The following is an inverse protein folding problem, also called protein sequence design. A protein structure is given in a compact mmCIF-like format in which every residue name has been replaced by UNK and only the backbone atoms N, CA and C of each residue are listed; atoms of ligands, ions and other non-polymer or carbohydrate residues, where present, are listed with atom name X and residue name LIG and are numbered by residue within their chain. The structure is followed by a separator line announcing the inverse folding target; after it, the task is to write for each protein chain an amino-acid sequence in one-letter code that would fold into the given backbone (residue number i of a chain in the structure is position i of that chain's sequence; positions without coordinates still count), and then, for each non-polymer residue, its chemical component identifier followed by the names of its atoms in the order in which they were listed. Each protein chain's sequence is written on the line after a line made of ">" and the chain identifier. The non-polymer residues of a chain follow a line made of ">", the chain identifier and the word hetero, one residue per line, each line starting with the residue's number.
data_IF_662975803343
#
_entry.id   IF_662975803343
#
_cell.length_a   1.000
_cell.length_b   1.000
_cell.length_c   1.000
_cell.angle_alpha   90.00
_cell.angle_beta   90.00
_cell.angle_gamma   90.00
#
_symmetry.space_group_name_H-M   'P 1'
#
loop_
_entity.id
_entity.type
_entity.pdbx_description
1 polymer ?
#
# COMPACT_ATOMS: atom_id res chain seq x y z
N UNK A 1 14.78 -39.65 21.15
CA UNK A 1 15.01 -39.75 19.51
C UNK A 1 16.13 -38.53 19.66
N UNK A 2 17.14 -38.19 20.44
CA UNK A 2 18.16 -37.58 19.91
C UNK A 2 18.51 -37.57 18.71
N UNK A 3 18.06 -36.52 17.51
CA UNK A 3 18.24 -36.38 16.92
C UNK A 3 19.51 -35.45 16.26
N UNK A 4 20.58 -35.98 15.11
CA UNK A 4 21.27 -35.47 14.48
C UNK A 4 21.92 -33.83 15.25
N UNK A 5 23.17 -33.81 14.93
CA UNK A 5 24.05 -32.37 15.88
C UNK A 5 24.14 -31.30 15.42
N UNK A 6 22.59 -31.01 15.04
CA UNK A 6 22.50 -30.20 14.08
C UNK A 6 21.84 -28.35 15.11
N UNK A 7 21.73 -28.74 16.17
CA UNK A 7 21.20 -28.04 17.35
C UNK A 7 21.92 -28.11 18.71
N UNK A 8 22.87 -26.63 18.97
CA UNK A 8 23.82 -27.04 20.50
C UNK A 8 22.47 -26.57 21.37
N UNK A 9 22.46 -27.46 22.32
CA UNK A 9 21.80 -26.95 23.61
C UNK A 9 22.71 -26.37 24.53
N UNK A 10 22.67 -24.80 24.46
CA UNK A 10 23.41 -23.94 25.51
C UNK A 10 22.94 -23.79 26.35
N UNK A 11 22.74 -24.33 27.80
CA UNK A 11 21.99 -23.78 29.21
C UNK A 11 22.91 -23.20 29.74
N UNK A 12 22.57 -22.01 29.12
CA UNK A 12 22.93 -20.51 29.82
C UNK A 12 21.83 -20.33 31.02
N UNK A 13 22.51 -20.25 32.24
CA UNK A 13 21.75 -19.18 33.55
C UNK A 13 20.48 -19.98 33.95
N UNK A 14 20.31 -21.47 35.00
CA UNK A 14 19.29 -21.84 35.20
C UNK A 14 18.71 -20.82 36.37
N UNK A 15 17.76 -20.56 35.97
CA UNK A 15 16.62 -19.68 37.28
C UNK A 15 16.02 -21.28 37.34
N UNK A 16 15.54 -21.56 38.53
CA UNK A 16 15.00 -22.75 38.61
C UNK A 16 13.30 -22.69 38.38
N UNK A 17 12.33 -21.45 37.54
CA UNK A 17 11.53 -21.24 37.39
C UNK A 17 11.13 -21.25 35.82
N UNK A 18 12.21 -21.20 34.74
CA UNK A 18 12.59 -20.46 33.70
C UNK A 18 12.25 -22.32 33.00
N UNK A 19 11.64 -22.48 32.42
CA UNK A 19 11.56 -23.74 31.75
C UNK A 19 11.72 -23.85 30.06
N UNK A 20 11.99 -22.32 29.89
CA UNK A 20 12.55 -22.18 28.61
C UNK A 20 13.78 -22.44 27.87
N UNK A 21 13.65 -23.25 26.88
CA UNK A 21 15.24 -24.01 26.22
C UNK A 21 15.07 -22.56 25.13
N UNK A 22 16.04 -21.92 25.26
CA UNK A 22 16.45 -21.19 24.23
C UNK A 22 17.10 -22.25 23.44
N UNK A 23 16.62 -22.46 21.74
CA UNK A 23 17.42 -23.00 21.01
C UNK A 23 18.74 -21.94 20.43
N UNK A 24 20.13 -22.66 19.87
CA UNK A 24 20.82 -21.28 18.73
C UNK A 24 20.69 -22.73 17.83
N UNK A 25 21.37 -21.69 16.38
CA UNK A 25 21.74 -22.90 15.59
C UNK A 25 23.30 -23.25 15.62
N UNK A 26 23.98 -24.40 15.86
CA UNK A 26 24.81 -24.79 15.89
C UNK A 26 25.86 -24.65 14.57
N UNK A 27 27.22 -23.53 14.16
CA UNK A 27 27.80 -23.30 13.44
C UNK A 27 28.08 -24.37 12.16
N UNK A 28 27.83 -26.02 12.38
CA UNK A 28 28.12 -26.99 11.54
C UNK A 28 26.55 -26.93 11.09
N UNK A 29 25.02 -26.42 11.55
CA UNK A 29 24.22 -26.37 10.66
C UNK A 29 24.11 -25.06 9.63
N UNK A 30 24.87 -24.07 9.80
CA UNK A 30 24.87 -22.80 9.10
C UNK A 30 24.84 -22.84 7.76
N UNK A 31 25.36 -24.14 6.99
CA UNK A 31 25.03 -24.43 5.87
C UNK A 31 24.27 -24.89 4.85
N UNK A 32 23.03 -25.32 5.98
CA UNK A 32 22.43 -26.06 5.29
C UNK A 32 20.68 -25.54 5.06
N UNK A 33 20.89 -24.31 5.41
CA UNK A 33 19.71 -23.32 5.17
C UNK A 33 19.69 -21.96 4.08
N UNK A 34 21.16 -22.51 3.60
CA UNK A 34 21.97 -21.19 2.38
C UNK A 34 21.74 -21.67 0.98
N UNK A 35 20.53 -23.20 0.80
CA UNK A 35 21.24 -23.60 -0.44
C UNK A 35 20.22 -24.44 -1.09
N UNK A 36 19.14 -23.66 -0.97
CA UNK A 36 18.03 -23.85 -2.48
C UNK A 36 19.01 -23.71 -3.49
N UNK A 37 19.10 -24.92 -4.11
CA UNK A 37 20.00 -25.03 -5.39
C UNK A 37 20.06 -23.89 -6.44
N UNK A 38 20.85 -22.66 -6.55
CA UNK A 38 21.36 -22.50 -8.06
C UNK A 38 21.69 -24.40 -8.44
N UNK A 39 20.56 -24.58 -9.18
CA UNK A 39 21.75 -25.56 -10.68
C UNK A 39 22.55 -24.81 -11.00
N UNK A 40 23.93 -24.84 -10.58
CA UNK A 40 24.83 -24.31 -11.29
C UNK A 40 24.80 -25.26 -13.21
N UNK A 41 23.92 -25.05 -13.67
CA UNK A 41 24.21 -25.53 -15.30
C UNK A 41 25.12 -24.41 -15.64
N UNK A 42 26.35 -24.59 -15.82
CA UNK A 42 27.53 -23.92 -16.29
C UNK A 42 27.43 -24.04 -17.44
N UNK A 43 26.53 -22.74 -18.36
CA UNK A 43 26.35 -22.32 -19.25
C UNK A 43 26.84 -20.38 -19.48
N UNK A 44 27.27 -20.10 -19.58
CA UNK A 44 28.08 -18.82 -20.33
C UNK A 44 28.55 -18.19 -20.17
N UNK A 45 29.86 -18.20 -19.66
CA UNK A 45 30.98 -17.12 -20.19
C UNK A 45 31.31 -16.56 -21.66
N UNK A 46 30.40 -16.41 -22.12
CA UNK A 46 30.19 -15.45 -23.65
C UNK A 46 29.78 -13.93 -23.75
N UNK A 47 29.10 -13.30 -22.60
CA UNK A 47 28.23 -12.10 -23.07
C UNK A 47 29.04 -11.08 -22.27
N UNK A 48 29.99 -10.62 -21.09
CA UNK A 48 30.31 -9.93 -20.57
C UNK A 48 30.64 -8.40 -21.16
N UNK A 49 30.66 -8.12 -22.75
CA UNK A 49 30.41 -6.95 -23.63
C UNK A 49 29.18 -6.68 -23.53
N UNK A 50 28.01 -7.49 -23.68
CA UNK A 50 26.85 -7.22 -23.64
C UNK A 50 26.00 -6.92 -22.34
N UNK A 51 26.62 -7.33 -20.91
CA UNK A 51 26.43 -6.99 -19.63
C UNK A 51 26.64 -5.31 -19.34
N UNK A 52 27.95 -4.57 -20.14
CA UNK A 52 28.15 -3.28 -19.71
C UNK A 52 27.27 -2.88 -20.72
N UNK A 53 27.29 -3.04 -21.81
CA UNK A 53 26.35 -2.46 -22.70
C UNK A 53 24.74 -1.87 -22.49
N UNK A 54 24.54 -3.41 -21.29
CA UNK A 54 23.11 -3.07 -20.86
C UNK A 54 23.06 -2.15 -19.80
N UNK A 55 24.13 -1.92 -19.06
CA UNK A 55 24.11 -1.43 -17.42
C UNK A 55 24.79 0.22 -18.01
N UNK A 56 25.20 0.53 -19.15
CA UNK A 56 25.24 1.77 -19.82
C UNK A 56 23.58 2.46 -20.14
N UNK A 57 23.47 1.40 -20.80
CA UNK A 57 21.92 1.81 -21.54
C UNK A 57 20.52 1.91 -20.38
N UNK A 58 21.05 1.30 -18.85
CA UNK A 58 20.03 1.50 -17.97
C UNK A 58 20.19 2.93 -16.79
N UNK A 59 21.80 3.36 -16.95
CA UNK A 59 22.13 4.04 -16.93
C UNK A 59 21.69 5.54 -16.97
N UNK A 60 22.01 5.42 -18.77
CA UNK A 60 21.42 6.42 -19.10
C UNK A 60 19.46 6.72 -19.26
N UNK A 61 18.97 5.61 -18.99
CA UNK A 61 17.21 5.42 -18.70
C UNK A 61 17.21 6.28 -17.17
N UNK A 62 18.03 5.84 -16.09
CA UNK A 62 17.83 6.59 -14.78
C UNK A 62 18.34 7.60 -14.80
N UNK A 63 19.24 8.21 -15.47
CA UNK A 63 19.61 10.16 -15.67
C UNK A 63 18.05 10.04 -16.37
N UNK A 64 17.60 9.84 -17.38
CA UNK A 64 16.74 10.33 -18.07
C UNK A 64 14.97 10.49 -17.54
N UNK A 65 15.19 9.60 -16.61
CA UNK A 65 13.99 9.44 -15.48
C UNK A 65 14.13 10.25 -14.45
N UNK A 66 15.68 11.04 -14.42
CA UNK A 66 16.10 11.63 -12.36
C UNK A 66 15.91 11.41 -11.81
N UNK A 67 16.33 9.39 -11.52
CA UNK A 67 16.90 8.78 -10.51
C UNK A 67 18.17 10.02 -10.19
N UNK A 68 18.32 9.54 -8.74
CA UNK A 68 19.04 9.64 -7.64
C UNK A 68 20.15 8.84 -7.98
N UNK A 69 21.81 9.61 -7.85
CA UNK A 69 22.57 8.54 -8.53
C UNK A 69 22.89 7.97 -7.49
N UNK A 70 22.94 6.50 -8.36
CA UNK A 70 23.61 4.95 -7.57
C UNK A 70 24.60 5.04 -6.48
N UNK A 71 24.59 4.41 -5.31
CA UNK A 71 25.19 4.69 -4.39
C UNK A 71 26.48 3.03 -4.91
N UNK A 72 27.39 2.92 -4.17
CA UNK A 72 28.42 1.75 -4.41
C UNK A 72 27.49 0.49 -3.85
N UNK A 73 26.57 -0.04 -3.15
CA UNK A 73 25.59 -0.71 -2.51
C UNK A 73 25.22 -1.04 -3.96
N UNK A 74 24.00 -0.51 -4.16
CA UNK A 74 22.90 -0.43 -5.59
C UNK A 74 23.76 -0.45 -7.01
N UNK A 75 25.22 -0.25 -7.30
CA UNK A 75 25.80 -0.41 -8.44
C UNK A 75 25.57 -2.12 -8.67
N UNK A 76 26.02 -2.70 -7.54
CA UNK A 76 26.51 -4.24 -7.37
C UNK A 76 24.93 -4.77 -7.73
N UNK A 77 23.70 -4.27 -7.35
CA UNK A 77 22.29 -4.63 -6.98
C UNK A 77 21.85 -4.49 -8.88
N UNK A 78 22.88 -3.33 -9.53
CA UNK A 78 22.65 -3.02 -10.70
C UNK A 78 22.84 -4.16 -11.38
N UNK A 79 24.35 -4.24 -10.74
CA UNK A 79 25.08 -5.26 -11.95
C UNK A 79 24.17 -6.87 -12.29
N UNK A 80 23.72 -7.43 -10.91
CA UNK A 80 22.71 -8.48 -10.62
C UNK A 80 22.00 -7.96 -11.72
N UNK A 81 20.78 -7.05 -11.65
CA UNK A 81 19.66 -6.66 -12.05
C UNK A 81 20.29 -7.27 -13.69
N UNK A 82 21.02 -6.55 -14.36
CA UNK A 82 20.99 -6.72 -15.78
C UNK A 82 21.76 -8.34 -16.21
N UNK A 83 21.80 -8.73 -15.37
CA UNK A 83 22.37 -10.30 -15.43
C UNK A 83 21.42 -11.12 -15.41
N UNK A 84 20.09 -10.57 -14.86
CA UNK A 84 19.39 -11.90 -14.48
C UNK A 84 17.91 -11.27 -14.79
N UNK A 85 17.78 -10.16 -15.39
CA UNK A 85 16.44 -9.63 -16.11
C UNK A 85 16.82 -9.31 -17.17
N UNK A 86 15.86 -9.09 -18.32
CA UNK A 86 15.45 -8.54 -19.43
C UNK A 86 15.79 -7.21 -19.64
N UNK A 87 16.24 -6.38 -20.15
CA UNK A 87 16.23 -5.29 -20.28
C UNK A 87 14.77 -3.89 -20.60
N UNK A 88 14.00 -4.89 -21.10
CA UNK A 88 12.29 -4.41 -20.91
C UNK A 88 11.96 -5.01 -19.68
N UNK A 89 12.42 -5.87 -19.04
CA UNK A 89 12.02 -6.23 -17.84
C UNK A 89 12.39 -4.79 -16.70
N UNK A 90 13.62 -4.37 -16.60
CA UNK A 90 13.76 -3.33 -16.32
C UNK A 90 13.73 -1.76 -16.57
N UNK A 91 12.90 -1.81 -18.01
CA UNK A 91 12.75 -0.87 -18.45
C UNK A 91 11.28 -0.33 -17.55
N UNK A 92 10.21 -1.20 -17.90
CA UNK A 92 9.55 -1.69 -17.23
C UNK A 92 9.10 -1.20 -15.75
N UNK A 93 10.12 -1.79 -15.03
CA UNK A 93 10.12 -1.71 -13.30
C UNK A 93 10.44 -0.41 -13.59
N UNK A 94 11.52 0.07 -13.59
CA UNK A 94 11.86 2.24 -14.17
C UNK A 94 10.45 2.91 -14.22
N UNK A 95 10.10 2.30 -15.49
CA UNK A 95 8.75 3.43 -15.38
C UNK A 95 7.51 2.53 -14.23
N UNK A 96 7.16 1.77 -13.90
CA UNK A 96 6.10 1.47 -12.73
C UNK A 96 6.91 2.22 -11.35
N UNK A 97 8.09 2.39 -11.21
CA UNK A 97 8.31 3.25 -10.49
C UNK A 97 8.03 5.19 -10.28
N UNK A 98 7.99 5.29 -11.94
CA UNK A 98 7.99 6.57 -12.29
C UNK A 98 6.37 6.95 -12.06
N UNK A 99 5.84 6.51 -12.27
CA UNK A 99 4.25 6.07 -11.80
C UNK A 99 3.82 6.52 -10.72
N UNK A 100 4.84 6.41 -10.20
CA UNK A 100 4.56 6.09 -8.46
C UNK A 100 5.42 7.05 -8.02
N UNK A 101 6.06 7.83 -8.86
CA UNK A 101 6.37 9.17 -8.08
C UNK A 101 7.84 8.47 -6.93
N UNK A 102 8.23 7.43 -7.43
CA UNK A 102 9.56 7.33 -6.53
C UNK A 102 10.67 6.77 -7.10
N UNK A 103 11.76 7.61 -7.09
CA UNK A 103 12.91 7.54 -7.99
C UNK A 103 13.81 7.24 -7.47
N UNK A 104 13.63 6.18 -7.01
CA UNK A 104 14.94 5.38 -6.09
C UNK A 104 14.83 3.41 -6.97
N UNK A 105 16.20 3.99 -6.93
CA UNK A 105 16.33 2.22 -7.92
C UNK A 105 16.43 1.40 -7.08
N UNK A 106 16.44 1.51 -5.24
CA UNK A 106 16.29 0.13 -4.49
C UNK A 106 14.71 -0.50 -4.82
N UNK A 107 13.65 0.62 -5.04
CA UNK A 107 12.30 0.39 -4.77
C UNK A 107 11.90 -0.66 -6.79
N UNK A 108 12.96 -0.24 -7.67
CA UNK A 108 12.29 -0.35 -8.83
C UNK A 108 13.47 -1.77 -8.89
N UNK A 109 14.41 -2.27 -7.76
CA UNK A 109 15.10 -3.17 -7.86
C UNK A 109 14.44 -4.34 -7.25
N UNK A 110 13.51 -3.64 -5.70
CA UNK A 110 12.12 -4.69 -4.83
C UNK A 110 10.98 -4.87 -6.30
N UNK A 111 10.55 -4.16 -7.41
CA UNK A 111 9.74 -4.90 -8.59
C UNK A 111 10.05 -5.97 -8.85
N UNK A 112 11.41 -5.73 -9.69
CA UNK A 112 11.51 -6.91 -10.76
C UNK A 112 11.72 -7.89 -9.82
N UNK A 113 12.45 -8.23 -8.21
CA UNK A 113 12.16 -9.34 -7.35
C UNK A 113 10.75 -9.54 -7.19
N UNK A 114 10.10 -8.91 -6.89
CA UNK A 114 8.85 -9.20 -6.83
C UNK A 114 7.85 -9.36 -8.13
N UNK A 115 8.48 -9.61 -8.82
CA UNK A 115 7.67 -9.42 -10.39
C UNK A 115 8.33 -10.91 -10.60
N UNK A 116 9.39 -11.25 -10.35
CA UNK A 116 10.21 -12.95 -10.96
C UNK A 116 9.61 -13.67 -9.74
N UNK A 117 9.12 -13.51 -8.27
CA UNK A 117 8.55 -14.43 -7.38
C UNK A 117 7.23 -14.62 -7.43
N UNK A 118 6.21 -13.56 -8.25
CA UNK A 118 5.58 -13.90 -9.25
C UNK A 118 4.88 -14.53 -10.01
N UNK A 119 4.70 -15.76 -8.75
CA UNK A 119 3.76 -17.09 -9.65
C UNK A 119 2.69 -15.98 -10.65
N UNK A 120 2.02 -16.40 -11.79
CA UNK A 120 1.13 -16.01 -12.18
C UNK A 120 0.24 -15.87 -11.73
N UNK A 121 -0.37 -16.43 -10.59
CA UNK A 121 -1.08 -17.59 -9.56
C UNK A 121 -1.60 -16.14 -8.87
N UNK A 122 -0.69 -15.54 -8.35
CA UNK A 122 -0.45 -14.79 -6.69
C UNK A 122 -0.58 -13.22 -6.94
N UNK A 123 -1.11 -12.58 -7.79
CA UNK A 123 -1.58 -11.20 -7.87
C UNK A 123 -2.84 -11.13 -7.36
N UNK A 124 -2.85 -11.41 -6.10
CA UNK A 124 -4.03 -11.05 -5.85
C UNK A 124 -4.23 -10.26 -5.08
N UNK A 125 -4.41 -9.15 -5.85
CA UNK A 125 -5.14 -7.38 -5.50
C UNK A 125 -6.12 -8.05 -4.40
N UNK A 126 -5.73 -7.55 -3.10
CA UNK A 126 -7.00 -7.72 -2.33
C UNK A 126 -8.10 -7.47 -2.65
N UNK A 127 -8.83 -7.89 -2.14
CA UNK A 127 -10.42 -7.80 -3.02
C UNK A 127 -10.87 -6.60 -1.83
N UNK A 128 -11.24 -5.30 -2.46
CA UNK A 128 -11.60 -4.67 -2.00
C UNK A 128 -12.63 -5.19 -1.77
N UNK A 129 -12.89 -4.69 -0.35
CA UNK A 129 -14.34 -5.41 0.10
C UNK A 129 -15.36 -4.40 0.00
N UNK A 130 -16.07 -4.52 -1.38
CA UNK A 130 -17.95 -3.87 -1.37
C UNK A 130 -18.35 -3.64 -0.27
N UNK A 131 -18.28 -3.21 0.62
CA UNK A 131 -19.34 -3.07 1.75
C UNK A 131 -20.29 -2.75 1.34
N UNK A 132 -21.64 -4.01 1.16
CA UNK A 132 -23.00 -3.66 0.51
C UNK A 132 -23.53 -3.17 1.68
N UNK A 133 -24.23 -2.32 1.65
CA UNK A 133 -25.24 -1.53 2.37
C UNK A 133 -26.45 -3.14 2.89
N UNK A 134 -26.68 -3.14 4.31
CA UNK A 134 -27.30 -4.28 4.49
C UNK A 134 -28.85 -3.63 4.08
N UNK A 135 -29.88 -4.89 3.44
CA UNK A 135 -30.80 -4.34 3.42
C UNK A 135 -31.89 -3.88 3.86
N UNK A 136 -31.59 -4.03 5.41
CA UNK A 136 -32.35 -2.90 5.94
C UNK A 136 -32.27 -1.35 5.78
N UNK A 137 -31.00 -1.16 4.65
CA UNK A 137 -30.89 0.34 4.81
C UNK A 137 -30.71 0.54 3.11
N UNK A 138 -31.60 -0.59 2.88
CA UNK A 138 -32.31 -0.35 1.73
C UNK A 138 -33.76 0.65 1.96
N UNK A 139 -33.53 2.28 2.17
CA UNK A 139 -34.95 2.68 2.32
C UNK A 139 -35.58 2.37 1.28
N UNK A 140 -36.50 1.53 1.50
CA UNK A 140 -37.66 1.00 1.00
C UNK A 140 -38.93 1.35 1.16
N UNK A 141 -39.37 2.69 1.43
CA UNK A 141 -40.85 3.02 1.11
C UNK A 141 -41.42 3.59 -0.47
N UNK A 142 -41.43 3.63 -1.20
CA UNK A 142 -41.82 4.04 -2.64
C UNK A 142 -43.33 3.68 -2.07
N UNK A 143 -44.05 5.00 -1.50
CA UNK A 143 -45.69 4.96 -1.69
C UNK A 143 -45.80 5.95 -2.32
N UNK A 144 -46.19 6.22 -3.75
CA UNK A 144 -47.11 6.74 -4.23
C UNK A 144 -48.56 6.38 -3.91
N UNK A 145 -49.18 6.73 -2.78
CA UNK A 145 -50.54 7.03 -2.31
C UNK A 145 -50.91 7.92 -2.43
N UNK A 146 -51.67 8.66 -2.86
CA UNK A 146 -52.66 9.86 -2.89
C UNK A 146 -52.13 11.58 -2.06
N UNK A 147 -52.36 12.35 -2.85
CA UNK A 147 -52.53 13.48 -2.20
C UNK A 147 -53.43 13.39 -0.91
N UNK A 148 -52.72 13.77 0.10
CA UNK A 148 -53.24 13.48 1.28
C UNK A 148 -52.82 15.52 1.33
N UNK A 149 -54.09 16.26 1.05
CA UNK A 149 -53.65 17.74 1.64
C UNK A 149 -53.09 18.14 2.70
N UNK A 150 -51.60 18.51 2.91
CA UNK A 150 -51.32 19.07 3.79
C UNK A 150 -51.93 20.21 4.80
N UNK A 151 -53.11 19.60 5.54
CA UNK A 151 -53.49 20.10 6.50
C UNK A 151 -52.39 20.62 7.77
N UNK A 152 -51.96 22.24 7.68
CA UNK A 152 -51.66 22.77 8.11
C UNK A 152 -51.80 22.58 9.38
N UNK A 153 -51.15 21.99 10.57
CA UNK A 153 -51.51 21.46 11.98
C UNK A 153 -51.48 23.22 12.26
N UNK A 154 -52.66 22.90 13.44
CA UNK A 154 -53.05 23.99 14.46
C UNK A 154 -51.64 24.77 14.87
N UNK A 155 -50.86 24.00 15.18
CA UNK A 155 -49.28 24.44 15.81
C UNK A 155 -48.54 25.06 14.56
N UNK A 156 -48.26 24.50 13.18
CA UNK A 156 -47.87 24.75 12.49
C UNK A 156 -48.44 26.79 12.09
N UNK A 157 -50.10 27.10 12.06
CA UNK A 157 -50.66 27.90 11.96
C UNK A 157 -50.52 28.96 13.09
N UNK A 158 -50.13 28.47 13.97
CA UNK A 158 -49.81 29.13 15.77
C UNK A 158 -48.73 29.56 15.45
N UNK A 159 -47.80 29.13 15.28
CA UNK A 159 -45.87 29.49 14.97
C UNK A 159 -45.83 30.78 13.69
N UNK A 160 -46.66 30.32 12.82
CA UNK A 160 -46.75 31.83 11.59
C UNK A 160 -47.29 32.51 11.60
N UNK A 161 -48.76 33.00 12.33
CA UNK A 161 -48.98 34.30 13.10
C UNK A 161 -48.30 34.56 13.77
N UNK A 162 -47.50 33.86 14.94
CA UNK A 162 -46.31 34.31 15.82
C UNK A 162 -45.20 34.94 15.76
N UNK A 163 -45.06 34.25 13.92
CA UNK A 163 -43.79 35.07 13.62
C UNK A 163 -43.85 36.63 12.66
N UNK A 164 -45.29 36.44 11.95
CA UNK A 164 -45.33 37.48 11.37
C UNK A 164 -45.81 38.73 12.45
N UNK A 165 -46.48 38.74 14.05
CA UNK A 165 -46.20 39.79 15.18
C UNK A 165 -45.25 39.76 15.27
N UNK A 166 -43.96 39.08 15.64
CA UNK A 166 -42.96 39.25 15.90
C UNK A 166 -41.95 40.38 15.10
N UNK A 167 -42.49 40.07 13.47
CA UNK A 167 -41.93 40.50 12.46
C UNK A 167 -42.39 42.55 12.72
N UNK A 168 -43.53 42.14 12.53
CA UNK A 168 -44.50 43.79 12.72
C UNK A 168 -44.12 44.44 13.95
N UNK A 169 -43.59 44.47 14.75
CA UNK A 169 -43.30 44.00 16.50
C UNK A 169 -41.71 45.32 16.29
N UNK A 170 -40.76 44.23 15.00
CA UNK A 170 -39.62 44.79 14.95
C UNK A 170 -39.64 46.11 14.00
N UNK A 171 -40.91 45.72 12.90
CA UNK A 171 -40.80 46.99 12.14
C UNK A 171 -41.51 48.22 12.69
N UNK A 172 -42.29 47.91 13.49
CA UNK A 172 -42.74 49.72 13.70
C UNK A 172 -42.08 50.23 14.75
N UNK A 173 -40.85 49.24 15.89
CA UNK A 173 -39.54 49.63 16.48
C UNK A 173 -38.92 50.12 15.53
N UNK A 174 -38.26 49.97 14.60
CA UNK A 174 -37.57 50.88 13.41
C UNK A 174 -38.03 51.97 12.91
N UNK A 175 -39.41 51.90 12.76
CA UNK A 175 -40.41 52.87 12.40
C UNK A 175 -40.25 54.28 13.50
N UNK A 176 -40.81 54.12 14.81
CA UNK A 176 -40.43 54.47 16.06
C UNK A 176 -39.04 55.26 15.74
N UNK A 177 -37.82 54.78 15.77
CA UNK A 177 -36.83 55.02 16.40
C UNK A 177 -36.53 56.27 15.32
N UNK A 178 -37.13 56.13 13.97
CA UNK A 178 -36.34 57.03 12.87
C UNK A 178 -37.52 58.22 13.13
N UNK A 179 -38.26 58.27 13.74
CA UNK A 179 -39.44 59.69 13.93
C UNK A 179 -39.40 60.63 15.13
N UNK A 180 -38.34 60.53 16.09
CA UNK A 180 -37.35 61.39 16.71
C UNK A 180 -36.27 61.99 16.74
N UNK A 181 -36.29 62.05 15.57
CA UNK A 181 -34.81 63.10 15.24
C UNK A 181 -35.49 64.38 14.63
#
# INVERSE_FOLDING_TARGET
>A
MKKQGLILTEQHGKHHYDRTNWYALSDEGGHCFAQEKITEEDTQVRDTGNIQDKITIVEKQLKKLRFFPLQTSQRKELAHACKTFSLAQISQALEATAERAIFAWKYAYKILLTNQNASPTKLKRKIIRTEKLPDWFQQGEHINVAKVPEEWNEETLIKRRRLLEIQEKYQQQKKTTFSFT
#
